data_IF_151615623174
#
_entry.id   IF_151615623174
#
_cell.length_a   1.000
_cell.length_b   1.000
_cell.length_c   1.000
_cell.angle_alpha   90.00
_cell.angle_beta   90.00
_cell.angle_gamma   90.00
#
_symmetry.space_group_name_H-M   'P 1'
#
loop_
_entity.id
_entity.type
_entity.pdbx_description
1 polymer ?
#
# COMPACT_ATOMS: atom_id res chain seq x y z
N UNK A 1 32.11 25.76 -19.76
CA UNK A 1 31.88 24.41 -19.01
C UNK A 1 32.25 24.90 -18.08
N UNK A 2 31.20 24.45 -16.79
CA UNK A 2 31.69 25.10 -15.73
C UNK A 2 30.89 23.68 -14.51
N UNK A 3 32.27 22.62 -13.98
CA UNK A 3 32.13 22.01 -13.52
C UNK A 3 32.30 22.08 -11.72
N UNK A 4 30.75 21.95 -11.00
CA UNK A 4 30.96 22.43 -9.62
C UNK A 4 30.61 21.04 -8.56
N UNK A 5 31.59 20.88 -7.83
CA UNK A 5 31.80 19.88 -7.11
C UNK A 5 31.10 19.70 -6.06
N UNK A 6 29.74 18.58 -6.18
CA UNK A 6 29.44 17.98 -5.06
C UNK A 6 29.65 17.52 -3.91
N UNK A 7 29.23 17.63 -2.71
CA UNK A 7 30.28 17.48 -1.46
C UNK A 7 29.76 16.17 -0.95
N UNK A 8 30.35 15.39 -0.72
CA UNK A 8 30.29 13.84 -0.44
C UNK A 8 29.67 13.94 0.93
N UNK A 9 28.32 13.55 0.84
CA UNK A 9 27.92 13.35 2.48
C UNK A 9 28.51 12.01 2.77
N UNK A 10 29.60 12.04 4.16
CA UNK A 10 30.39 11.20 4.91
C UNK A 10 28.97 10.83 6.26
N UNK A 11 28.63 9.68 6.52
CA UNK A 11 28.40 8.56 7.38
C UNK A 11 27.13 9.05 8.36
N UNK A 12 26.26 8.24 7.99
CA UNK A 12 25.26 7.40 9.36
C UNK A 12 25.50 6.13 9.34
N UNK A 13 26.59 5.54 9.74
CA UNK A 13 26.31 3.92 10.25
C UNK A 13 25.62 3.93 11.14
N UNK A 14 23.99 3.39 10.73
CA UNK A 14 22.93 3.24 11.56
C UNK A 14 23.42 1.88 11.84
N UNK A 15 23.65 1.84 13.10
CA UNK A 15 23.80 -0.18 13.52
C UNK A 15 22.93 -0.62 13.33
N UNK A 16 23.36 -1.71 12.09
CA UNK A 16 22.08 -2.60 12.00
C UNK A 16 21.63 -3.72 13.33
N UNK A 17 21.01 -3.32 14.20
CA UNK A 17 21.09 -4.58 15.26
C UNK A 17 20.24 -6.06 13.85
N UNK A 18 20.74 -6.76 14.50
CA UNK A 18 20.89 -8.53 14.02
C UNK A 18 19.62 -8.37 14.28
N UNK A 19 18.35 -8.29 14.16
CA UNK A 19 17.02 -8.83 14.47
C UNK A 19 17.06 -10.03 13.83
N UNK A 20 16.87 -10.79 15.38
CA UNK A 20 16.80 -12.61 15.13
C UNK A 20 15.49 -12.62 14.91
N UNK A 21 14.70 -12.35 13.70
CA UNK A 21 13.20 -12.44 13.36
C UNK A 21 13.76 -13.82 12.29
N UNK A 22 13.05 -14.55 12.34
CA UNK A 22 12.86 -15.29 11.03
C UNK A 22 12.20 -14.73 10.16
N UNK A 23 13.36 -14.58 8.90
CA UNK A 23 13.22 -13.46 7.50
C UNK A 23 11.73 -14.62 7.06
N UNK A 24 10.62 -13.32 6.86
CA UNK A 24 9.61 -14.39 6.29
C UNK A 24 9.57 -14.55 5.17
N UNK A 25 10.00 -15.64 4.56
CA UNK A 25 10.40 -16.62 3.30
C UNK A 25 9.31 -16.50 1.68
N UNK A 26 9.10 -15.25 1.00
CA UNK A 26 8.16 -15.71 0.24
C UNK A 26 8.42 -16.30 -0.93
N UNK A 27 7.97 -16.87 -2.08
CA UNK A 27 8.66 -16.77 -3.47
C UNK A 27 7.57 -15.76 -4.61
N UNK A 28 7.86 -15.77 -5.85
CA UNK A 28 7.46 -15.66 -6.82
C UNK A 28 7.48 -16.50 -8.11
N UNK A 29 6.39 -16.95 -8.84
CA UNK A 29 6.56 -17.46 -10.28
C UNK A 29 6.63 -16.94 -10.85
N UNK A 30 7.89 -17.09 -12.07
CA UNK A 30 7.31 -15.85 -13.54
C UNK A 30 6.63 -16.11 -14.65
N UNK A 31 6.22 -15.67 -15.31
CA UNK A 31 5.30 -15.97 -15.66
C UNK A 31 5.75 -16.33 -17.57
N UNK A 32 6.58 -16.04 -17.44
CA UNK A 32 7.56 -15.90 -18.88
C UNK A 32 8.09 -17.61 -19.09
N UNK A 33 8.94 -18.01 -17.91
CA UNK A 33 9.67 -19.13 -18.20
C UNK A 33 9.19 -19.91 -16.79
N UNK A 34 7.84 -19.89 -15.75
CA UNK A 34 7.29 -20.70 -15.06
C UNK A 34 8.35 -21.21 -13.78
N UNK A 35 9.74 -20.55 -13.76
CA UNK A 35 10.61 -20.63 -12.36
C UNK A 35 9.97 -19.82 -11.36
N UNK A 36 10.03 -20.85 -9.81
CA UNK A 36 9.70 -20.19 -8.43
C UNK A 36 11.03 -19.56 -8.47
N UNK A 37 11.06 -18.36 -8.07
CA UNK A 37 12.14 -17.37 -7.34
C UNK A 37 12.03 -16.94 -6.18
N UNK A 38 12.96 -17.41 -4.99
CA UNK A 38 12.71 -16.76 -3.95
C UNK A 38 12.33 -15.33 -3.37
N UNK A 39 12.15 -14.96 -2.37
CA UNK A 39 11.80 -13.67 -2.01
C UNK A 39 12.15 -13.68 -0.27
N UNK A 40 12.95 -13.07 0.11
CA UNK A 40 13.33 -12.64 1.63
C UNK A 40 12.66 -11.15 1.90
N UNK A 41 11.56 -11.28 2.82
CA UNK A 41 11.88 -9.84 3.39
C UNK A 41 12.06 -8.94 4.62
N UNK A 42 12.10 -8.06 4.41
CA UNK A 42 13.51 -7.49 4.86
C UNK A 42 12.82 -5.97 4.98
N UNK A 43 13.48 -5.54 6.23
CA UNK A 43 13.30 -3.67 6.70
C UNK A 43 13.26 -3.04 5.85
N UNK A 44 13.03 -1.70 6.11
CA UNK A 44 13.21 -0.64 4.88
C UNK A 44 12.50 0.21 3.83
N UNK A 45 12.94 0.68 2.94
CA UNK A 45 12.38 1.32 1.68
C UNK A 45 12.08 0.36 0.54
N UNK A 46 12.97 -0.70 0.80
CA UNK A 46 12.87 -1.82 -0.40
C UNK A 46 12.33 -3.19 0.29
N UNK A 47 11.36 -3.58 0.77
CA UNK A 47 11.21 -4.20 1.53
C UNK A 47 11.62 -5.83 1.04
N UNK A 48 11.17 -5.93 -0.68
CA UNK A 48 11.66 -7.31 -0.99
C UNK A 48 12.88 -7.29 -1.55
N UNK A 49 13.23 -6.08 -1.21
CA UNK A 49 14.98 -5.99 -2.05
C UNK A 49 14.73 -6.25 -3.69
N UNK A 50 15.54 -6.52 -4.69
CA UNK A 50 15.37 -6.57 -5.97
C UNK A 50 15.33 -7.86 -6.49
N UNK A 51 14.52 -7.81 -7.34
CA UNK A 51 13.77 -9.27 -7.93
C UNK A 51 14.20 -9.92 -9.06
N UNK A 52 14.60 -10.44 -9.44
CA UNK A 52 15.23 -11.05 -10.60
C UNK A 52 14.67 -12.63 -10.55
N UNK A 53 14.56 -13.10 -12.34
CA UNK A 53 14.20 -14.59 -12.52
C UNK A 53 15.97 -14.71 -13.09
N UNK A 54 15.75 -15.77 -13.26
CA UNK A 54 17.07 -16.32 -13.74
C UNK A 54 16.87 -16.47 -15.88
N UNK A 55 15.60 -15.97 -15.76
CA UNK A 55 15.49 -15.59 -17.00
C UNK A 55 15.69 -13.91 -17.37
N UNK A 56 15.72 -13.08 -18.71
CA UNK A 56 15.75 -11.88 -18.37
C UNK A 56 14.93 -11.23 -17.40
N UNK A 57 13.31 -11.73 -17.27
CA UNK A 57 12.09 -11.02 -17.34
C UNK A 57 11.86 -10.87 -15.83
N UNK A 58 11.41 -9.42 -15.33
CA UNK A 58 11.55 -9.28 -13.83
C UNK A 58 9.29 -9.10 -13.84
N UNK A 59 9.83 -8.72 -12.01
CA UNK A 59 8.41 -9.18 -11.92
C UNK A 59 7.32 -7.87 -13.03
N UNK A 60 6.65 -8.81 -13.12
CA UNK A 60 5.39 -7.83 -13.83
C UNK A 60 3.79 -8.38 -13.65
N UNK A 61 2.81 -7.64 -13.60
CA UNK A 61 1.44 -8.06 -13.00
C UNK A 61 0.78 -9.55 -13.71
N UNK A 62 1.25 -10.12 -14.42
CA UNK A 62 0.81 -11.44 -14.55
C UNK A 62 2.17 -12.53 -13.60
N UNK A 63 3.04 -11.85 -12.79
CA UNK A 63 3.59 -12.73 -12.83
C UNK A 63 2.91 -13.21 -10.77
N UNK A 64 3.29 -14.43 -10.40
CA UNK A 64 2.52 -14.30 -9.25
C UNK A 64 2.83 -14.14 -7.53
N UNK A 65 3.05 -13.62 -6.59
CA UNK A 65 3.40 -13.74 -5.33
C UNK A 65 3.02 -15.13 -4.61
N UNK A 66 3.55 -15.79 -3.79
CA UNK A 66 3.25 -16.19 -2.84
C UNK A 66 4.20 -16.37 -1.41
N UNK A 67 3.27 -16.95 -0.41
CA UNK A 67 3.81 -16.81 1.17
C UNK A 67 3.73 -15.21 1.58
N UNK A 68 4.89 -15.11 1.73
CA UNK A 68 5.29 -13.78 2.87
C UNK A 68 4.73 -12.28 1.89
N UNK A 69 4.80 -12.87 0.39
CA UNK A 69 4.38 -11.30 0.04
C UNK A 69 2.80 -11.81 -0.91
N UNK A 70 1.86 -10.95 -1.24
CA UNK A 70 0.92 -11.40 -1.80
C UNK A 70 0.87 -10.22 -3.14
N UNK A 71 -0.06 -10.65 -4.05
CA UNK A 71 -0.03 -9.48 -5.48
C UNK A 71 -1.71 -8.86 -5.13
N UNK A 72 -1.22 -7.38 -4.66
CA UNK A 72 -2.67 -6.27 -4.17
C UNK A 72 -2.91 -6.02 -5.57
N UNK A 73 -3.87 -5.91 -5.74
CA UNK A 73 -4.73 -5.52 -6.93
C UNK A 73 -6.34 -4.71 -6.77
N UNK A 74 -6.84 -3.51 -6.41
CA UNK A 74 -6.19 -2.57 -7.79
C UNK A 74 -5.24 -1.49 -7.23
N UNK A 75 -4.70 -1.45 -8.19
CA UNK A 75 -3.37 -0.10 -8.00
C UNK A 75 -4.19 1.06 -8.07
N UNK A 76 -5.33 2.02 -7.87
CA UNK A 76 -5.75 2.87 -7.93
C UNK A 76 -5.30 3.83 -6.79
N UNK A 77 -5.01 5.51 -7.51
CA UNK A 77 -4.62 6.33 -6.33
C UNK A 77 -5.87 6.51 -5.19
N UNK A 78 -4.39 6.86 -4.28
CA UNK A 78 -5.27 7.39 -3.19
C UNK A 78 -6.12 6.07 -2.52
N UNK A 79 -5.69 5.03 -2.35
CA UNK A 79 -6.41 3.77 -1.94
C UNK A 79 -6.03 3.82 -0.40
N UNK A 80 -7.78 3.54 0.10
CA UNK A 80 -7.82 3.22 1.87
C UNK A 80 -7.60 2.08 1.91
N UNK A 81 -6.15 1.90 2.49
CA UNK A 81 -6.32 0.17 2.96
C UNK A 81 -5.95 0.00 4.55
N UNK A 82 -6.30 -0.92 5.38
CA UNK A 82 -5.78 -1.40 6.62
C UNK A 82 -4.70 -1.90 6.40
N UNK A 83 -4.13 -0.72 8.13
CA UNK A 83 -2.75 -0.83 8.56
C UNK A 83 -2.99 -2.02 9.65
N UNK A 84 -1.66 -2.26 10.13
CA UNK A 84 -1.96 -3.53 11.59
C UNK A 84 -1.18 -2.22 12.50
N UNK A 85 -1.90 -2.41 13.92
CA UNK A 85 -1.82 -1.39 15.08
C UNK A 85 -0.56 -0.99 15.13
N UNK A 86 0.50 -1.78 14.26
CA UNK A 86 2.08 -1.57 14.70
C UNK A 86 2.45 -1.16 13.70
N UNK A 87 1.91 -0.75 12.73
CA UNK A 87 2.54 -0.11 11.82
C UNK A 87 3.14 1.13 11.72
N UNK A 88 3.18 1.74 12.96
CA UNK A 88 4.23 2.77 13.18
C UNK A 88 6.00 2.42 13.32
N UNK A 89 6.07 1.25 13.55
CA UNK A 89 6.66 0.16 14.38
C UNK A 89 7.38 -0.49 12.77
N UNK A 90 6.32 -0.99 12.41
CA UNK A 90 6.55 -2.11 11.31
C UNK A 90 6.79 -1.49 10.22
N UNK A 91 6.03 -0.45 9.73
CA UNK A 91 6.13 0.68 8.11
C UNK A 91 4.97 0.01 8.03
N UNK A 92 4.40 0.34 6.17
CA UNK A 92 3.44 0.26 5.75
C UNK A 92 3.80 -0.94 5.26
N UNK A 93 2.91 -2.26 5.11
CA UNK A 93 3.03 -3.00 4.25
C UNK A 93 2.58 -3.75 2.89
N UNK A 94 2.72 -2.48 2.20
CA UNK A 94 2.56 -2.45 1.04
C UNK A 94 3.61 -1.79 0.03
N UNK A 95 3.90 -2.18 -1.26
CA UNK A 95 4.80 -1.89 -1.60
C UNK A 95 4.53 -1.93 -3.68
N UNK A 96 5.55 -1.29 -4.36
CA UNK A 96 5.55 -1.72 -5.73
C UNK A 96 6.98 -2.37 -6.56
N UNK A 97 6.49 -3.32 -7.31
CA UNK A 97 8.02 -3.98 -7.89
C UNK A 97 8.36 -2.78 -9.20
N UNK A 98 9.53 -2.37 -9.40
CA UNK A 98 9.52 -2.13 -10.47
C UNK A 98 10.07 -2.84 -11.99
N UNK A 99 9.12 -2.60 -12.65
CA UNK A 99 8.99 -3.50 -13.85
C UNK A 99 10.74 -3.43 -14.83
N UNK A 100 11.07 -2.72 -14.60
CA UNK A 100 12.64 -2.43 -15.51
C UNK A 100 13.87 -3.28 -14.60
N UNK A 101 13.83 -3.18 -13.40
CA UNK A 101 15.07 -3.19 -12.71
C UNK A 101 14.50 -4.17 -11.40
N UNK A 102 13.58 -4.44 -11.55
CA UNK A 102 12.66 -5.42 -10.29
C UNK A 102 13.33 -5.26 -8.41
N UNK A 103 13.88 -3.80 -8.72
CA UNK A 103 13.40 -3.39 -7.27
C UNK A 103 12.55 -2.36 -6.50
N UNK A 104 12.10 -3.38 -5.61
CA UNK A 104 11.08 -3.22 -5.02
C UNK A 104 10.45 -1.80 -3.98
N UNK A 105 9.60 -1.16 -3.77
CA UNK A 105 9.64 0.62 -3.24
C UNK A 105 8.35 0.30 -1.98
N UNK A 106 8.91 0.29 -1.12
CA UNK A 106 7.67 0.56 0.25
C UNK A 106 6.60 1.73 -0.33
N UNK A 107 5.46 1.75 -0.59
CA UNK A 107 4.68 2.97 -0.88
C UNK A 107 4.58 4.03 -0.20
N UNK A 108 4.24 5.35 -0.37
CA UNK A 108 3.67 6.25 0.72
C UNK A 108 2.88 6.78 1.09
N UNK A 109 2.56 6.83 2.37
CA UNK A 109 0.82 7.35 2.82
C UNK A 109 1.26 9.14 2.32
N UNK A 110 -0.24 9.45 2.35
CA UNK A 110 -0.62 10.62 1.55
C UNK A 110 -1.24 11.03 2.66
N UNK A 111 -1.28 12.00 3.00
CA UNK A 111 -2.59 12.59 3.94
C UNK A 111 -3.62 12.73 2.90
N UNK A 112 -4.80 12.14 3.66
CA UNK A 112 -6.31 12.55 2.90
C UNK A 112 -6.23 13.74 2.94
N UNK A 113 -7.13 14.49 1.84
CA UNK A 113 -7.34 15.54 1.75
C UNK A 113 -8.38 15.45 2.61
N UNK A 114 -8.03 16.90 3.73
CA UNK A 114 -8.90 17.19 5.10
C UNK A 114 -9.94 17.37 4.72
N UNK A 115 -10.90 16.48 5.53
CA UNK A 115 -12.19 16.53 6.10
C UNK A 115 -13.14 17.61 5.27
N UNK A 116 -13.13 17.62 4.13
CA UNK A 116 -14.12 18.79 3.56
C UNK A 116 -14.93 18.99 4.69
N UNK A 117 -15.01 19.97 5.41
CA UNK A 117 -16.12 20.56 6.33
C UNK A 117 -17.43 20.78 5.93
N UNK A 118 -18.17 19.43 5.48
CA UNK A 118 -19.21 19.23 4.81
C UNK A 118 -20.30 20.78 5.39
N UNK A 119 -20.23 21.78 4.39
CA UNK A 119 -21.25 22.43 4.45
C UNK A 119 -22.36 22.48 4.61
N UNK A 120 -23.06 21.34 4.98
CA UNK A 120 -24.39 20.74 5.23
C UNK A 120 -24.96 20.78 6.98
N UNK A 121 -23.59 21.73 7.89
CA UNK A 121 -24.50 21.46 9.48
C UNK A 121 -25.01 23.23 9.37
N UNK A 122 -24.95 23.76 7.99
CA UNK A 122 -25.54 25.41 8.50
C UNK A 122 -27.42 24.74 8.57
N UNK A 123 -28.21 24.43 9.58
CA UNK A 123 -29.20 23.84 10.22
C UNK A 123 -30.10 25.59 9.10
N UNK A 124 -30.67 25.28 7.90
CA UNK A 124 -31.71 26.28 7.68
C UNK A 124 -33.18 25.90 8.36
N UNK A 125 -33.49 26.23 9.01
CA UNK A 125 -34.81 25.57 9.82
C UNK A 125 -36.04 26.50 8.62
N UNK A 126 -36.42 25.23 7.97
CA UNK A 126 -37.57 25.75 6.71
C UNK A 126 -38.83 25.66 7.10
N UNK A 127 -39.59 26.61 6.63
CA UNK A 127 -40.98 26.45 7.34
C UNK A 127 -41.93 25.75 7.26
N UNK A 128 -42.96 24.92 8.19
CA UNK A 128 -43.97 24.26 8.17
C UNK A 128 -44.86 24.33 6.87
N UNK A 129 -44.97 24.13 5.52
CA UNK A 129 -46.23 23.77 4.89
C UNK A 129 -46.00 22.62 3.82
N UNK A 130 -46.28 21.65 3.94
CA UNK A 130 -47.66 20.94 3.26
C UNK A 130 -47.44 20.42 1.88
N UNK A 131 -46.77 19.79 1.10
CA UNK A 131 -48.00 19.03 0.13
C UNK A 131 -47.23 17.36 0.04
N UNK A 132 -48.21 16.74 -0.28
CA UNK A 132 -48.08 15.57 -0.24
C UNK A 132 -47.62 14.81 -1.80
N UNK A 133 -45.98 14.21 -1.62
CA UNK A 133 -45.43 13.82 -2.61
C UNK A 133 -45.92 11.88 -2.63
N UNK A 134 -46.21 11.47 -3.22
CA UNK A 134 -46.35 10.15 -2.95
C UNK A 134 -45.28 9.36 -3.12
N UNK A 135 -44.64 8.58 -2.15
CA UNK A 135 -43.92 7.67 -1.59
C UNK A 135 -43.31 6.45 -3.15
N UNK A 136 -42.85 6.41 -3.12
CA UNK A 136 -42.26 5.68 -4.44
C UNK A 136 -41.03 4.96 -3.30
N UNK A 137 -41.38 3.93 -2.76
CA UNK A 137 -40.36 2.69 -2.10
C UNK A 137 -39.23 2.49 -2.58
N UNK A 138 -38.53 3.34 -1.85
CA UNK A 138 -36.77 3.52 -2.10
C UNK A 138 -36.14 1.96 -1.00
N UNK A 139 -35.93 1.08 -0.97
CA UNK A 139 -35.41 -0.04 -0.39
C UNK A 139 -34.68 0.63 0.92
N UNK A 140 -35.13 -0.13 2.32
CA UNK A 140 -34.52 0.26 3.87
C UNK A 140 -33.35 -0.92 3.13
N UNK A 141 -32.38 -0.45 3.39
CA UNK A 141 -31.07 -1.16 4.28
C UNK A 141 -29.90 0.11 4.72
N UNK A 142 -30.07 0.83 6.02
CA UNK A 142 -29.69 1.46 6.75
C UNK A 142 -29.76 0.83 8.00
N UNK A 143 -29.56 -0.12 8.46
CA UNK A 143 -29.54 -0.84 9.20
C UNK A 143 -29.00 0.12 10.64
N UNK A 144 -30.24 0.73 11.49
CA UNK A 144 -29.29 1.09 12.74
C UNK A 144 -28.78 0.12 13.94
N UNK A 145 -27.63 0.13 14.46
CA UNK A 145 -26.88 -1.35 15.08
C UNK A 145 -26.80 -0.29 16.21
N UNK A 146 -27.60 -0.50 17.38
CA UNK A 146 -27.79 -0.22 18.38
C UNK A 146 -25.89 -0.82 19.26
N UNK A 147 -25.45 0.09 19.72
CA UNK A 147 -23.88 -0.23 21.16
C UNK A 147 -24.13 -1.11 21.63
N UNK A 148 -23.87 -2.34 21.28
CA UNK A 148 -23.46 -3.44 22.04
C UNK A 148 -22.27 -3.75 22.08
N UNK A 149 -21.43 -3.88 23.26
CA UNK A 149 -19.66 -3.80 23.59
C UNK A 149 -19.34 -4.62 23.02
N UNK A 150 -18.62 -4.52 21.80
CA UNK A 150 -17.62 -5.63 21.00
C UNK A 150 -16.38 -4.89 21.47
N UNK A 151 -15.08 -5.58 21.58
CA UNK A 151 -14.08 -4.83 21.82
C UNK A 151 -13.32 -4.89 20.03
N UNK A 152 -14.10 -3.39 19.92
CA UNK A 152 -13.96 -2.86 18.45
C UNK A 152 -12.48 -2.57 18.37
N UNK A 153 -11.92 -4.17 17.30
CA UNK A 153 -10.64 -3.48 16.57
C UNK A 153 -10.55 -2.31 15.85
N UNK A 154 -10.17 -1.16 16.67
CA UNK A 154 -9.73 -0.31 15.64
C UNK A 154 -8.87 -0.33 14.67
N UNK A 155 -9.27 -0.78 13.18
CA UNK A 155 -8.59 -0.83 12.05
C UNK A 155 -8.29 0.75 11.72
N UNK A 156 -6.97 0.98 11.98
CA UNK A 156 -6.42 2.09 11.51
C UNK A 156 -5.98 2.25 10.01
N UNK A 157 -7.03 3.05 9.04
CA UNK A 157 -6.60 2.88 8.09
C UNK A 157 -5.96 4.37 7.07
N UNK A 158 -4.99 3.88 6.44
CA UNK A 158 -3.83 4.95 5.82
C UNK A 158 -4.21 5.15 4.62
N UNK A 159 -4.59 5.97 3.75
CA UNK A 159 -4.20 6.23 2.44
C UNK A 159 -3.22 6.07 1.87
N UNK A 160 -2.79 5.44 1.32
CA UNK A 160 -1.40 5.38 -0.07
C UNK A 160 -1.50 5.64 -1.06
N UNK A 161 -0.72 5.59 -2.00
CA UNK A 161 -0.36 5.91 -3.38
C UNK A 161 0.81 4.98 -4.00
N UNK A 162 -0.16 4.00 -4.95
CA UNK A 162 0.68 3.07 -5.56
C UNK A 162 1.70 3.79 -7.20
N UNK A 163 0.93 4.81 -7.47
CA UNK A 163 1.88 5.09 -8.86
C UNK A 163 2.51 6.55 -8.76
N UNK A 164 3.07 7.07 -9.71
CA UNK A 164 3.94 8.01 -9.49
C UNK A 164 5.14 8.07 -8.23
N UNK A 165 5.50 6.76 -8.17
CA UNK A 165 6.90 6.69 -6.92
C UNK A 165 8.17 6.60 -8.41
N UNK A 166 9.37 7.57 -8.37
CA UNK A 166 10.06 7.34 -9.54
C UNK A 166 11.34 6.24 -8.35
N UNK A 167 11.87 5.23 -9.41
CA UNK A 167 12.71 4.48 -9.18
C UNK A 167 13.85 4.75 -9.10
N UNK A 168 15.10 3.78 -8.60
CA UNK A 168 16.44 4.50 -8.86
C UNK A 168 16.47 4.66 -10.20
N UNK A 169 16.36 3.27 -11.05
CA UNK A 169 16.65 2.98 -12.66
C UNK A 169 15.82 4.39 -13.27
N UNK A 170 14.94 5.51 -12.89
CA UNK A 170 14.83 6.38 -13.19
C UNK A 170 12.88 6.07 -13.85
N UNK A 171 12.70 5.01 -13.69
CA UNK A 171 11.30 4.38 -14.16
C UNK A 171 10.19 5.16 -13.21
N UNK A 172 9.32 5.23 -13.25
CA UNK A 172 8.10 6.04 -12.70
C UNK A 172 7.08 4.70 -12.51
N UNK A 173 6.41 4.40 -11.53
CA UNK A 173 4.93 3.37 -11.36
C UNK A 173 3.65 3.71 -11.87
N UNK A 174 3.34 3.12 -12.64
CA UNK A 174 2.13 3.32 -13.44
C UNK A 174 1.15 2.03 -12.81
N UNK A 175 -0.15 2.18 -13.51
CA UNK A 175 -1.22 0.98 -13.15
C UNK A 175 -0.85 -0.88 -13.20
N UNK A 176 0.21 -0.69 -13.98
CA UNK A 176 0.60 -2.14 -14.60
C UNK A 176 1.76 -2.35 -13.88
N UNK A 177 2.34 -1.57 -13.06
CA UNK A 177 3.47 -1.63 -12.01
C UNK A 177 2.78 -2.65 -11.14
N UNK A 178 3.42 -3.84 -10.45
CA UNK A 178 3.49 -4.59 -9.74
C UNK A 178 3.41 -4.24 -8.28
N UNK A 179 1.98 -5.05 -7.62
CA UNK A 179 1.89 -3.99 -6.62
C UNK A 179 2.02 -5.14 -5.24
N UNK A 180 2.31 -5.50 -4.31
CA UNK A 180 2.25 -5.85 -3.79
C UNK A 180 2.05 -5.85 -1.78
N UNK A 181 1.06 -6.83 -1.33
CA UNK A 181 1.29 -6.18 0.06
C UNK A 181 1.76 -7.63 0.49
N UNK A 182 2.54 -7.27 1.98
CA UNK A 182 3.41 -7.99 2.90
C UNK A 182 2.52 -8.81 3.61
N UNK A 183 2.69 -10.27 3.89
CA UNK A 183 1.58 -10.50 5.06
C UNK A 183 2.55 -10.95 6.55
N UNK A 184 2.04 -10.65 7.50
CA UNK A 184 2.67 -10.97 8.92
C UNK A 184 2.60 -12.85 8.92
N UNK A 185 3.74 -13.64 8.59
CA UNK A 185 3.46 -14.56 9.08
C UNK A 185 2.62 -15.40 9.85
N UNK A 186 1.88 -16.26 9.92
CA UNK A 186 1.71 -16.94 11.39
C UNK A 186 2.39 -18.08 11.51
N UNK A 187 3.34 -17.51 12.55
CA UNK A 187 4.14 -18.43 13.48
C UNK A 187 3.80 -19.29 13.98
#
# INVERSE_FOLDING_TARGET
MFTLPYPLATNGTRKAYPSKNSAAYGSWKCCYCHKNNTIAVQGGVHPLGALSCTCTHKPCEECHLLGAATTFVPIIEQLPVPLSIDYSVTGIPYGVICRDCGLSWQVIQIQSPSKVRSLLSRKRRLPHSISKLRKRTSLKVIGMVDNDGDMEIEVKTACIRFSGLKCTCGRVSDWHTLGFRIEKGKG
#
